data_IF_518275199376
#
_entry.id   IF_518275199376
#
_cell.length_a   1.000
_cell.length_b   1.000
_cell.length_c   1.000
_cell.angle_alpha   90.00
_cell.angle_beta   90.00
_cell.angle_gamma   90.00
#
_symmetry.space_group_name_H-M   'P 1'
#
loop_
_entity.id
_entity.type
_entity.pdbx_description
1 polymer ?
#
# COMPACT_ATOMS: atom_id res chain seq x y z
N UNK A 1 -7.26 -28.20 0.62
CA UNK A 1 -5.58 -28.89 0.61
C UNK A 1 -4.88 -28.01 2.05
N UNK A 2 -4.42 -28.64 2.99
CA UNK A 2 -3.64 -28.28 4.14
C UNK A 2 -2.32 -27.83 3.63
N UNK A 3 -1.70 -26.82 3.95
CA UNK A 3 -0.26 -26.65 3.69
C UNK A 3 -0.03 -25.84 5.18
N UNK A 4 1.01 -26.47 5.50
CA UNK A 4 1.95 -25.58 6.45
C UNK A 4 3.35 -25.68 6.09
N UNK A 5 2.87 -24.12 5.69
CA UNK A 5 3.91 -23.64 4.56
C UNK A 5 4.97 -22.90 4.84
N UNK A 6 5.89 -23.60 5.61
CA UNK A 6 7.13 -22.93 6.34
C UNK A 6 8.02 -23.26 5.87
N UNK A 7 8.73 -22.27 5.08
CA UNK A 7 9.96 -22.93 4.13
C UNK A 7 11.31 -21.71 4.62
N UNK A 8 12.51 -22.21 4.23
CA UNK A 8 13.80 -21.45 4.91
C UNK A 8 14.12 -20.41 3.58
N UNK A 9 14.52 -19.56 3.97
CA UNK A 9 14.90 -17.74 3.45
C UNK A 9 15.24 -17.86 1.62
N UNK A 10 15.88 -18.74 1.78
CA UNK A 10 16.36 -19.00 -0.28
C UNK A 10 14.72 -19.26 -1.26
N UNK A 11 14.05 -20.41 -0.42
CA UNK A 11 13.00 -20.81 -0.89
C UNK A 11 11.88 -20.13 -1.13
N UNK A 12 11.98 -19.62 0.24
CA UNK A 12 11.05 -18.15 0.69
C UNK A 12 11.09 -16.91 -0.23
N UNK A 13 12.52 -16.87 -0.70
CA UNK A 13 12.26 -15.68 -1.40
C UNK A 13 11.99 -16.14 -2.80
N UNK A 14 12.30 -17.12 -3.29
CA UNK A 14 11.94 -17.97 -4.89
C UNK A 14 10.58 -17.58 -5.59
N UNK A 15 10.31 -18.20 -4.36
CA UNK A 15 8.61 -18.01 -4.16
C UNK A 15 7.62 -17.18 -4.02
N UNK A 16 8.29 -16.09 -3.29
CA UNK A 16 7.82 -14.58 -3.17
C UNK A 16 8.36 -13.91 -4.39
N UNK A 17 9.13 -14.37 -5.33
CA UNK A 17 9.78 -13.51 -6.48
C UNK A 17 10.76 -12.45 -5.95
N UNK A 18 11.32 -12.19 -4.94
CA UNK A 18 12.10 -11.30 -4.83
C UNK A 18 13.24 -11.68 -3.96
N UNK A 19 14.11 -10.56 -3.97
CA UNK A 19 16.00 -10.32 -3.67
C UNK A 19 15.60 -11.33 -2.12
N UNK A 20 16.99 -12.39 -2.28
CA UNK A 20 17.00 -13.09 -0.90
C UNK A 20 17.28 -11.71 0.50
N UNK A 21 17.93 -10.42 0.85
CA UNK A 21 18.35 -9.77 1.14
C UNK A 21 16.51 -8.96 1.87
N UNK A 22 15.89 -9.08 0.65
CA UNK A 22 14.36 -8.34 0.89
C UNK A 22 13.96 -9.08 2.18
N UNK A 23 13.74 -10.44 2.62
CA UNK A 23 12.94 -11.27 3.75
C UNK A 23 13.66 -10.89 4.82
N UNK A 24 14.75 -10.26 4.82
CA UNK A 24 15.57 -10.15 6.17
C UNK A 24 15.50 -8.60 6.68
N UNK A 25 15.26 -7.62 5.26
CA UNK A 25 15.28 -5.86 5.72
C UNK A 25 13.49 -6.31 6.46
N UNK A 26 12.47 -6.87 5.49
CA UNK A 26 10.77 -7.09 5.81
C UNK A 26 11.15 -7.33 7.52
N UNK A 27 11.85 -8.05 7.57
CA UNK A 27 11.60 -8.72 9.34
C UNK A 27 12.30 -7.46 10.35
N UNK A 28 13.22 -6.88 9.80
CA UNK A 28 13.79 -6.01 10.45
C UNK A 28 12.91 -4.23 11.09
N UNK A 29 12.26 -4.77 9.63
CA UNK A 29 11.55 -3.66 9.66
C UNK A 29 9.85 -3.13 9.91
N UNK A 30 9.75 -4.42 10.32
CA UNK A 30 8.45 -4.82 11.16
C UNK A 30 7.56 -5.46 9.89
N UNK A 31 7.62 -5.61 9.12
CA UNK A 31 6.68 -5.81 7.72
C UNK A 31 6.12 -7.05 7.81
N UNK A 32 6.82 -7.70 8.54
CA UNK A 32 6.55 -9.46 8.85
C UNK A 32 6.65 -9.81 10.41
N UNK A 33 5.22 -9.97 10.92
CA UNK A 33 4.73 -10.29 11.92
C UNK A 33 5.57 -11.79 12.64
N UNK A 34 6.10 -11.60 13.71
CA UNK A 34 6.64 -12.72 14.47
C UNK A 34 5.12 -14.32 14.56
N UNK A 35 5.32 -15.22 14.44
CA UNK A 35 4.93 -16.19 14.95
C UNK A 35 3.09 -16.25 13.62
N UNK A 36 3.36 -15.33 13.06
CA UNK A 36 2.37 -15.48 12.15
C UNK A 36 3.24 -15.27 10.50
N UNK A 37 4.17 -15.07 10.04
CA UNK A 37 4.53 -14.93 8.91
C UNK A 37 6.31 -15.42 8.57
N UNK A 38 7.10 -15.45 9.90
CA UNK A 38 8.13 -15.94 10.03
C UNK A 38 8.36 -16.47 11.76
N UNK A 39 9.05 -17.51 12.08
CA UNK A 39 9.22 -18.14 12.85
C UNK A 39 10.43 -18.18 13.26
N UNK A 40 11.38 -18.38 14.14
CA UNK A 40 12.75 -19.20 14.71
C UNK A 40 12.42 -20.79 14.34
N UNK A 41 13.39 -20.81 14.13
CA UNK A 41 13.17 -22.80 14.24
C UNK A 41 13.36 -23.31 14.53
N UNK A 42 14.17 -23.21 15.69
CA UNK A 42 14.57 -23.81 16.77
C UNK A 42 14.31 -23.06 18.04
N UNK A 43 13.55 -22.50 18.10
CA UNK A 43 12.47 -21.55 19.26
C UNK A 43 13.19 -20.55 19.87
N UNK A 44 14.64 -20.29 19.46
CA UNK A 44 15.59 -19.04 20.12
C UNK A 44 15.74 -17.71 18.83
N UNK A 45 15.79 -16.78 19.41
CA UNK A 45 15.82 -15.62 18.89
C UNK A 45 17.26 -15.35 18.72
N UNK A 46 17.53 -15.00 16.93
CA UNK A 46 18.76 -15.27 16.25
C UNK A 46 18.97 -16.64 15.62
N UNK A 47 18.19 -17.70 15.70
CA UNK A 47 18.40 -19.03 15.27
C UNK A 47 17.93 -18.62 13.70
N UNK A 48 17.92 -19.94 13.33
CA UNK A 48 17.24 -20.63 11.65
C UNK A 48 15.68 -19.93 12.02
N UNK A 49 15.40 -19.29 10.45
CA UNK A 49 14.10 -18.41 10.20
C UNK A 49 13.34 -19.68 9.41
N UNK A 50 12.22 -19.60 9.44
CA UNK A 50 11.39 -20.09 8.38
C UNK A 50 10.05 -18.99 8.06
N UNK A 51 9.44 -19.44 6.79
CA UNK A 51 8.44 -18.32 6.38
C UNK A 51 7.20 -18.93 6.16
N UNK A 52 5.72 -18.26 6.79
CA UNK A 52 4.71 -18.50 6.15
C UNK A 52 4.45 -18.17 4.60
N UNK A 53 4.36 -18.42 3.65
CA UNK A 53 4.01 -17.75 2.65
C UNK A 53 2.93 -17.66 1.91
N UNK A 54 1.80 -18.35 2.40
CA UNK A 54 0.51 -17.55 2.42
C UNK A 54 0.31 -16.38 3.24
N UNK A 55 0.61 -16.60 4.54
CA UNK A 55 0.76 -15.41 5.28
C UNK A 55 0.98 -14.44 4.97
N UNK A 56 2.44 -14.50 4.34
CA UNK A 56 3.18 -13.36 4.25
C UNK A 56 2.55 -12.76 2.57
N UNK A 57 1.66 -13.62 1.48
CA UNK A 57 0.94 -13.20 0.28
C UNK A 57 -0.33 -12.70 0.98
N UNK A 58 -1.00 -12.87 1.74
CA UNK A 58 -2.38 -12.97 2.25
C UNK A 58 -1.74 -10.82 2.71
N UNK A 59 -1.32 -10.60 3.39
CA UNK A 59 -0.75 -9.55 4.34
C UNK A 59 -0.31 -8.42 3.32
N UNK A 60 0.78 -9.18 2.47
CA UNK A 60 1.05 -8.09 0.84
C UNK A 60 -0.31 -7.81 0.02
N UNK A 61 -1.24 -8.44 -0.28
CA UNK A 61 -2.34 -8.15 -0.96
C UNK A 61 -3.25 -7.41 -0.38
N UNK A 62 -3.13 -8.06 1.12
CA UNK A 62 -4.33 -6.68 1.98
C UNK A 62 -3.43 -5.14 1.59
N UNK A 63 -2.43 -5.57 2.19
CA UNK A 63 -1.89 -3.72 2.16
C UNK A 63 -1.77 -2.93 0.77
N UNK A 64 -1.58 -3.64 -0.57
CA UNK A 64 -1.93 -3.39 -1.99
C UNK A 64 -2.73 -2.77 -2.01
N UNK A 65 -3.95 -3.68 -1.33
CA UNK A 65 -5.52 -3.04 -1.98
C UNK A 65 -5.89 -1.65 -0.75
N UNK A 66 -5.23 -1.65 0.28
CA UNK A 66 -5.60 -0.33 0.90
C UNK A 66 -4.51 0.61 0.50
N UNK A 67 -3.33 0.68 -0.02
CA UNK A 67 -2.81 1.30 -0.77
C UNK A 67 -3.29 1.90 -1.82
N UNK A 68 -3.78 1.41 -3.23
CA UNK A 68 -4.39 1.69 -3.99
C UNK A 68 -6.07 2.33 -3.84
N UNK A 69 -6.43 1.64 -2.86
CA UNK A 69 -7.80 2.51 -2.41
C UNK A 69 -7.76 4.16 -1.95
N UNK A 70 -6.45 4.49 -1.02
CA UNK A 70 -5.82 5.10 -0.38
C UNK A 70 -5.54 6.65 -1.80
N UNK A 71 -5.09 5.60 -3.05
CA UNK A 71 -4.55 6.38 -4.09
C UNK A 71 -5.15 6.87 -4.41
N UNK A 72 -6.60 6.32 -4.98
CA UNK A 72 -7.46 6.45 -5.71
C UNK A 72 -8.32 7.57 -4.71
N UNK A 73 -8.43 7.42 -3.55
CA UNK A 73 -9.06 8.78 -2.77
C UNK A 73 -8.96 10.04 -2.87
N UNK A 74 -7.20 9.82 -2.78
CA UNK A 74 -6.80 10.94 -3.11
C UNK A 74 -6.88 11.64 -3.80
N UNK A 75 -6.87 11.10 -5.21
CA UNK A 75 -7.07 11.64 -6.52
C UNK A 75 -8.78 11.90 -6.73
N UNK A 76 -9.74 11.09 -5.80
CA UNK A 76 -11.42 11.79 -6.25
C UNK A 76 -10.90 13.40 -5.36
N UNK A 77 -10.52 13.00 -4.58
CA UNK A 77 -10.13 14.68 -3.58
C UNK A 77 -9.69 15.83 -4.32
N UNK A 78 -8.76 15.26 -4.77
CA UNK A 78 -7.66 16.21 -5.65
C UNK A 78 -8.81 17.32 -6.54
N UNK A 79 -9.70 15.99 -7.39
CA UNK A 79 -10.59 16.51 -8.40
C UNK A 79 -11.95 17.24 -7.88
N UNK A 80 -12.36 16.82 -6.82
CA UNK A 80 -13.73 17.96 -6.08
C UNK A 80 -13.05 18.70 -5.53
N UNK A 81 -11.76 19.24 -4.96
CA UNK A 81 -10.64 20.50 -4.55
C UNK A 81 -11.21 21.48 -6.05
N UNK A 82 -10.69 21.15 -6.98
CA UNK A 82 -10.45 21.73 -8.62
C UNK A 82 -11.78 21.92 -9.12
N UNK A 83 -12.64 21.10 -9.09
CA UNK A 83 -13.90 21.45 -9.39
C UNK A 83 -14.70 22.44 -8.55
N UNK A 84 -14.36 22.42 -7.12
CA UNK A 84 -15.00 23.47 -6.65
C UNK A 84 -14.08 25.18 -6.62
N UNK A 85 -12.96 24.95 -7.19
CA UNK A 85 -12.14 26.11 -7.51
C UNK A 85 -12.70 26.45 -8.53
N UNK A 86 -12.89 25.97 -9.86
CA UNK A 86 -13.37 26.50 -10.82
C UNK A 86 -14.59 27.25 -10.62
N UNK A 87 -15.70 26.71 -9.79
CA UNK A 87 -17.37 27.06 -9.38
C UNK A 87 -16.99 28.70 -8.96
N UNK A 88 -16.31 28.33 -8.10
CA UNK A 88 -16.11 29.54 -6.99
C UNK A 88 -15.52 30.75 -8.05
N UNK A 89 -14.62 30.48 -9.15
CA UNK A 89 -13.90 31.69 -9.97
C UNK A 89 -14.98 31.77 -11.45
N UNK A 90 -16.14 30.62 -11.81
CA UNK A 90 -17.05 30.57 -12.73
C UNK A 90 -18.55 31.57 -12.33
N UNK A 91 -18.76 31.81 -10.66
CA UNK A 91 -20.24 32.40 -10.39
C UNK A 91 -19.20 33.98 -10.29
N UNK A 92 -18.13 34.63 -9.50
CA UNK A 92 -17.54 35.61 -9.79
C UNK A 92 -17.12 36.55 -11.03
N UNK A 93 -16.65 35.64 -11.58
CA UNK A 93 -15.63 36.30 -13.07
C UNK A 93 -17.20 36.40 -14.18
N UNK A 94 -18.15 35.54 -13.98
CA UNK A 94 -19.41 36.09 -15.32
C UNK A 94 -19.91 36.99 -15.26
N UNK A 95 -20.67 37.61 -13.51
CA UNK A 95 -21.17 38.37 -13.12
C UNK A 95 -20.16 39.77 -13.71
N UNK A 96 -18.91 39.80 -13.59
CA UNK A 96 -18.11 40.94 -13.43
C UNK A 96 -18.37 41.64 -14.99
N UNK A 97 -17.82 39.98 -15.89
CA UNK A 97 -17.52 39.94 -17.25
C UNK A 97 -19.39 40.93 -18.09
N UNK A 98 -20.17 39.88 -17.21
CA UNK A 98 -21.44 40.62 -17.98
C UNK A 98 -21.40 42.27 -17.24
N UNK A 99 -21.30 42.66 -16.48
CA UNK A 99 -21.28 43.81 -16.15
C UNK A 99 -20.88 45.07 -17.03
N UNK A 100 -19.68 44.75 -17.56
CA UNK A 100 -18.80 45.38 -18.36
C UNK A 100 -19.00 45.39 -20.03
N UNK A 101 -19.47 44.63 -20.17
CA UNK A 101 -20.45 44.78 -21.56
C UNK A 101 -21.83 45.12 -21.63
N UNK A 102 -22.50 45.38 -20.48
CA UNK A 102 -23.86 45.97 -20.60
C UNK A 102 -23.55 47.66 -19.91
N UNK A 103 -22.63 47.72 -19.54
CA UNK A 103 -22.43 49.44 -19.04
C UNK A 103 -21.50 50.27 -20.10
N UNK A 104 -21.34 49.75 -21.29
CA UNK A 104 -20.53 50.64 -22.41
C UNK A 104 -21.93 51.38 -23.65
#
# INVERSE_FOLDING_TARGET
>A
MNTPEWVHEPEAAELLAIAHNTLRLMRRDGRLTPGDHFIFATGTAGGPVVYNIPAIRKSLAKRTKEMVAADLQRREDLKKARNAAIEVYGEDGMDQLISEVQGS
#
